data_IF_817226094524
#
_entry.id   IF_817226094524
#
_cell.length_a   1.000
_cell.length_b   1.000
_cell.length_c   1.000
_cell.angle_alpha   90.00
_cell.angle_beta   90.00
_cell.angle_gamma   90.00
#
_symmetry.space_group_name_H-M   'P 1'
#
loop_
_entity.id
_entity.type
_entity.pdbx_description
1 polymer ?
#
# COMPACT_ATOMS: atom_id res chain seq x y z
N UNK A 1 20.72 19.88 5.50
CA UNK A 1 19.74 19.06 4.07
C UNK A 1 19.70 17.21 4.87
N UNK A 2 21.16 16.78 4.66
CA UNK A 2 21.66 15.55 5.12
C UNK A 2 21.24 15.42 6.16
N UNK A 3 21.14 16.11 7.15
CA UNK A 3 20.51 15.19 8.45
C UNK A 3 19.21 15.41 8.82
N UNK A 4 18.49 16.35 7.50
CA UNK A 4 16.83 15.88 7.74
C UNK A 4 16.57 14.82 6.78
N UNK A 5 16.63 14.31 5.64
CA UNK A 5 16.85 12.30 5.41
C UNK A 5 17.40 11.84 6.20
N UNK A 6 18.64 11.82 6.81
CA UNK A 6 18.56 10.45 7.54
C UNK A 6 17.60 9.98 8.79
N UNK A 7 16.73 11.15 9.24
CA UNK A 7 16.08 11.46 10.49
C UNK A 7 14.65 10.77 9.81
N UNK A 8 14.77 11.06 8.62
CA UNK A 8 13.14 11.03 8.03
C UNK A 8 13.65 8.87 8.03
N UNK A 9 14.27 8.99 7.59
CA UNK A 9 14.59 7.24 6.94
C UNK A 9 14.75 6.43 7.62
N UNK A 10 15.36 7.04 9.44
CA UNK A 10 15.38 6.27 10.72
C UNK A 10 13.85 6.33 11.38
N UNK A 11 13.15 6.95 11.01
CA UNK A 11 12.22 6.63 11.06
C UNK A 11 10.65 6.37 10.56
N UNK A 12 10.78 6.28 8.54
CA UNK A 12 10.08 5.33 8.60
C UNK A 12 10.08 3.84 7.92
N UNK A 13 11.33 3.57 7.59
CA UNK A 13 12.01 2.68 6.86
C UNK A 13 12.46 0.88 8.26
N UNK A 14 12.81 1.34 9.59
CA UNK A 14 13.13 0.41 10.08
C UNK A 14 11.38 -0.45 10.85
N UNK A 15 11.36 -1.83 10.55
CA UNK A 15 9.90 -2.29 11.09
C UNK A 15 9.12 -2.14 10.31
N UNK A 16 9.15 -1.95 8.88
CA UNK A 16 8.39 -2.33 7.69
C UNK A 16 7.59 -3.52 7.84
N UNK A 17 6.32 -3.60 7.54
CA UNK A 17 5.64 -4.95 7.81
C UNK A 17 5.25 -4.88 6.26
N UNK A 18 4.55 -5.59 5.55
CA UNK A 18 3.97 -5.77 4.08
C UNK A 18 1.87 -6.03 4.48
N UNK A 19 1.79 -4.95 3.88
CA UNK A 19 0.14 -5.23 3.94
C UNK A 19 -0.38 -5.58 2.78
N UNK A 20 -1.42 -5.78 2.47
CA UNK A 20 -2.30 -5.84 1.30
C UNK A 20 -3.44 -5.84 1.30
N UNK A 21 -3.99 -4.81 0.03
CA UNK A 21 -5.36 -4.94 -0.16
C UNK A 21 -5.66 -4.47 -1.82
N UNK A 22 -5.85 -6.14 -1.77
CA UNK A 22 -6.38 -6.48 -3.19
C UNK A 22 -7.88 -5.93 -3.90
N UNK A 23 -7.73 -5.08 -5.29
CA UNK A 23 -8.57 -4.95 -6.17
C UNK A 23 -8.80 -4.87 -7.21
N UNK A 24 -9.70 -4.86 -7.61
CA UNK A 24 -10.09 -4.83 -9.24
C UNK A 24 -9.73 -3.30 -10.15
N UNK A 25 -9.08 -3.21 -10.57
CA UNK A 25 -8.37 -1.59 -11.40
C UNK A 25 -8.75 -1.89 -12.99
N UNK A 26 -9.59 -0.42 -13.05
CA UNK A 26 -9.27 -0.33 -14.18
C UNK A 26 -8.02 -0.02 -14.99
N UNK A 27 -7.87 -0.50 -16.08
CA UNK A 27 -6.68 0.13 -16.74
C UNK A 27 -6.07 1.38 -16.47
N UNK A 28 -7.39 2.22 -16.21
CA UNK A 28 -7.31 3.86 -16.54
C UNK A 28 -7.28 4.25 -15.12
N UNK A 29 -7.73 4.06 -14.39
CA UNK A 29 -7.23 3.82 -13.16
C UNK A 29 -6.09 3.34 -12.49
N UNK A 30 -5.15 2.39 -12.66
CA UNK A 30 -4.27 1.49 -12.67
C UNK A 30 -3.32 2.54 -12.81
N UNK A 31 -3.34 3.24 -14.25
CA UNK A 31 -2.13 4.07 -14.73
C UNK A 31 -2.33 5.29 -14.21
N UNK A 32 -3.19 5.98 -13.40
CA UNK A 32 -2.68 6.94 -12.83
C UNK A 32 -1.55 6.82 -11.38
N UNK A 33 -1.41 5.71 -11.01
CA UNK A 33 -0.41 5.67 -9.60
C UNK A 33 0.98 5.37 -11.16
N UNK A 34 1.97 6.23 -10.88
CA UNK A 34 3.03 6.59 -11.31
C UNK A 34 4.58 6.07 -10.41
N UNK A 35 5.42 5.43 -10.37
CA UNK A 35 6.78 5.83 -9.25
C UNK A 35 7.29 6.92 -9.50
N UNK A 36 7.22 7.48 -7.64
CA UNK A 36 7.43 8.36 -7.12
C UNK A 36 6.54 9.40 -6.87
N UNK A 37 5.27 9.15 -7.81
CA UNK A 37 3.80 10.06 -6.84
C UNK A 37 3.99 10.05 -5.64
N UNK A 38 3.61 10.98 -4.92
CA UNK A 38 2.88 10.93 -3.44
C UNK A 38 1.32 11.21 -3.91
N UNK A 39 0.59 9.97 -3.33
CA UNK A 39 -0.78 10.14 -3.16
C UNK A 39 -1.18 10.17 -1.69
N UNK A 40 -2.34 10.95 -1.13
CA UNK A 40 -3.29 11.23 -0.42
C UNK A 40 -4.25 10.14 0.11
N UNK A 41 -4.64 9.32 1.16
CA UNK A 41 -5.80 8.81 0.98
C UNK A 41 -6.88 9.71 2.16
N UNK A 42 -8.15 10.15 1.60
CA UNK A 42 -9.15 10.87 2.86
C UNK A 42 -9.80 10.03 4.01
N UNK A 43 -9.69 9.05 3.18
CA UNK A 43 -10.84 7.39 4.50
C UNK A 43 -9.36 7.18 5.16
N UNK A 44 -10.30 6.09 5.91
CA UNK A 44 -8.86 5.52 6.55
C UNK A 44 -8.79 4.08 5.28
N UNK A 45 -7.35 3.87 5.17
CA UNK A 45 -7.14 2.64 4.43
C UNK A 45 -6.79 1.37 5.21
N UNK A 46 -8.30 0.34 4.77
CA UNK A 46 -7.99 -0.93 5.04
C UNK A 46 -7.15 -2.18 4.23
N UNK A 47 -6.32 -2.75 5.17
CA UNK A 47 -5.04 -3.09 4.10
C UNK A 47 -5.56 -4.64 5.74
N UNK A 48 -4.44 -5.89 4.82
CA UNK A 48 -4.68 -6.94 5.76
C UNK A 48 -3.47 -6.94 5.86
N UNK A 49 -2.59 -7.99 6.90
CA UNK A 49 -1.06 -8.70 7.35
C UNK A 49 -1.09 -10.00 6.68
N UNK A 50 -2.19 -10.77 6.16
CA UNK A 50 -2.22 -11.76 5.57
C UNK A 50 -1.53 -11.66 4.44
N UNK A 51 -0.56 -12.03 3.96
CA UNK A 51 -0.30 -11.71 2.63
C UNK A 51 -0.27 -13.46 1.95
N UNK A 52 -1.28 -13.88 0.92
CA UNK A 52 -1.26 -14.83 0.42
C UNK A 52 -1.08 -14.59 -1.00
N UNK A 53 -1.93 -15.53 -1.44
CA UNK A 53 -2.52 -15.66 -3.27
C UNK A 53 -3.38 -14.54 -3.54
N UNK A 54 -4.17 -14.26 -4.82
CA UNK A 54 -4.96 -13.15 -4.74
C UNK A 54 -5.65 -13.89 -5.85
N UNK A 55 -7.24 -13.23 -5.94
CA UNK A 55 -8.07 -13.34 -7.28
C UNK A 55 -8.59 -11.99 -7.95
N UNK A 56 -7.90 -11.07 -7.26
CA UNK A 56 -8.19 -9.76 -8.33
C UNK A 56 -6.93 -9.33 -9.09
N UNK A 57 -7.15 -8.59 -10.13
CA UNK A 57 -6.21 -8.35 -11.08
C UNK A 57 -5.04 -6.97 -10.35
N UNK A 58 -5.56 -6.21 -9.40
CA UNK A 58 -4.16 -5.53 -8.86
C UNK A 58 -3.97 -6.12 -7.29
N UNK A 59 -2.97 -5.49 -7.05
CA UNK A 59 -2.94 -5.59 -5.19
C UNK A 59 -1.96 -4.62 -5.17
N UNK A 60 -2.52 -3.51 -3.71
CA UNK A 60 -1.62 -2.67 -3.18
C UNK A 60 -0.80 -3.78 -2.03
N UNK A 61 0.59 -3.04 -2.17
CA UNK A 61 1.64 -3.83 -1.38
C UNK A 61 1.88 -2.59 -0.52
N UNK A 62 1.46 -2.21 0.56
CA UNK A 62 1.49 -1.34 1.09
C UNK A 62 2.65 -1.45 2.31
N UNK A 63 3.89 -1.14 2.32
CA UNK A 63 5.15 -1.14 3.19
C UNK A 63 4.87 -0.38 4.42
N UNK A 64 4.55 -0.32 5.73
CA UNK A 64 4.53 0.70 6.76
C UNK A 64 4.59 -0.02 8.46
N UNK A 65 5.65 0.70 8.85
CA UNK A 65 5.88 0.45 10.26
C UNK A 65 4.62 1.24 11.32
N UNK A 66 4.06 1.50 11.33
CA UNK A 66 2.82 2.19 11.64
C UNK A 66 1.16 2.04 11.53
N UNK A 67 0.84 1.32 10.66
CA UNK A 67 -0.53 0.62 10.81
C UNK A 67 -0.60 0.02 11.85
N UNK A 68 -2.30 0.64 12.11
CA UNK A 68 -3.02 0.43 13.26
C UNK A 68 -4.14 -1.05 13.48
N UNK A 69 -3.16 -1.55 14.35
CA UNK A 69 -4.34 -3.11 14.30
C UNK A 69 -5.40 -3.07 15.13
N UNK A 70 -6.40 -3.75 14.57
CA UNK A 70 -7.72 -3.19 15.32
C UNK A 70 -8.59 -4.81 15.22
N UNK A 71 -7.67 -5.65 15.83
CA UNK A 71 -8.34 -6.93 16.35
C UNK A 71 -9.42 -7.40 16.28
N UNK A 72 -10.42 -5.79 17.25
CA UNK A 72 -11.34 -5.95 18.34
C UNK A 72 -12.80 -5.62 17.10
N UNK A 73 -12.03 -4.78 16.00
CA UNK A 73 -13.12 -4.39 14.97
C UNK A 73 -13.22 -6.00 14.16
N UNK A 74 -13.07 -7.23 14.20
CA UNK A 74 -12.70 -7.61 13.26
C UNK A 74 -13.70 -8.92 13.34
N UNK A 75 -14.47 -9.09 14.23
CA UNK A 75 -15.62 -9.65 15.40
C UNK A 75 -15.57 -10.64 14.58
N UNK A 76 -14.91 -11.92 14.60
CA UNK A 76 -13.99 -13.18 13.67
C UNK A 76 -14.36 -13.23 12.66
N UNK A 77 -14.04 -12.18 11.61
CA UNK A 77 -13.89 -12.36 10.44
C UNK A 77 -12.39 -12.84 9.87
N UNK A 78 -11.11 -13.00 10.70
CA UNK A 78 -9.95 -13.49 10.99
C UNK A 78 -8.89 -12.51 9.44
N UNK A 79 -9.97 -11.32 8.80
CA UNK A 79 -9.06 -11.03 8.13
C UNK A 79 -7.51 -10.45 8.32
N UNK A 80 -6.97 -10.13 9.56
CA UNK A 80 -5.78 -9.85 9.75
C UNK A 80 -6.03 -7.95 9.67
N UNK A 81 -7.11 -7.39 9.90
CA UNK A 81 -6.92 -5.85 10.08
C UNK A 81 -6.31 -5.18 10.31
N UNK A 82 -5.34 -4.11 9.31
CA UNK A 82 -5.04 -3.01 9.98
C UNK A 82 -4.98 -2.30 8.79
N UNK A 83 -5.09 -0.72 9.55
CA UNK A 83 -5.26 0.45 9.30
C UNK A 83 -4.64 1.15 9.07
N UNK A 84 -4.40 2.45 8.29
CA UNK A 84 -3.89 3.59 8.08
C UNK A 84 -4.79 5.05 8.52
N UNK A 85 -4.39 5.63 8.99
CA UNK A 85 -5.34 6.68 9.28
C UNK A 85 -5.67 7.30 7.96
N UNK A 86 -6.53 8.07 8.53
CA UNK A 86 -7.33 9.11 7.49
C UNK A 86 -6.70 10.13 6.75
N UNK A 87 -6.59 10.77 5.79
CA UNK A 87 -5.41 11.55 5.31
C UNK A 87 -4.66 10.91 5.46
N UNK A 88 -4.02 9.78 5.20
CA UNK A 88 -2.38 8.77 5.06
C UNK A 88 -1.74 9.73 3.77
N UNK A 89 -0.66 9.37 3.41
CA UNK A 89 0.13 9.52 2.29
C UNK A 89 1.14 8.60 2.09
N UNK A 90 0.88 8.13 0.83
CA UNK A 90 2.07 7.18 0.13
C UNK A 90 2.76 7.16 -1.09
N UNK A 91 4.17 6.84 -0.85
CA UNK A 91 4.62 6.99 -1.92
C UNK A 91 4.57 6.11 -3.23
N UNK A 92 4.17 6.32 -4.06
CA UNK A 92 4.32 4.86 -5.31
C UNK A 92 6.05 4.26 -5.52
N UNK A 93 6.67 3.35 -5.07
CA UNK A 93 7.94 2.95 -4.95
C UNK A 93 7.71 2.50 -6.11
N UNK A 94 6.15 1.64 -6.98
CA UNK A 94 6.66 0.97 -8.70
C UNK A 94 5.70 0.23 -8.65
N UNK A 95 5.31 -0.33 -10.36
CA UNK A 95 4.35 -1.16 -10.35
C UNK A 95 5.44 -2.49 -10.92
N UNK A 96 4.54 -3.81 -10.55
CA UNK A 96 5.38 -4.91 -10.90
C UNK A 96 4.02 -5.90 -11.44
N UNK A 97 4.42 -6.34 -12.69
CA UNK A 97 3.43 -7.50 -13.14
C UNK A 97 4.14 -8.46 -13.24
N UNK A 98 3.31 -9.77 -12.84
CA UNK A 98 3.79 -10.97 -12.10
C UNK A 98 2.31 -11.97 -12.86
N UNK A 99 2.62 -12.58 -14.03
CA UNK A 99 1.60 -13.46 -14.32
C UNK A 99 0.39 -13.12 -14.35
N UNK A 100 -0.38 -12.01 -15.39
CA UNK A 100 -0.98 -11.39 -15.21
C UNK A 100 -1.63 -10.26 -13.75
N UNK A 101 -1.39 -10.41 -13.11
CA UNK A 101 -1.45 -9.88 -11.69
C UNK A 101 -0.31 -8.71 -11.63
N UNK A 102 -1.08 -7.73 -11.25
CA UNK A 102 -0.33 -6.37 -11.06
C UNK A 102 0.13 -6.01 -9.51
N UNK A 103 1.20 -5.57 -9.07
CA UNK A 103 1.46 -4.93 -7.84
C UNK A 103 1.58 -3.61 -7.57
N UNK A 104 0.87 -3.18 -7.09
CA UNK A 104 1.51 -0.99 -7.03
C UNK A 104 1.80 -1.05 -5.48
N UNK A 105 3.30 -1.08 -5.21
CA UNK A 105 3.59 -0.91 -4.67
C UNK A 105 3.96 0.88 -3.96
N UNK A 106 3.75 1.23 -2.74
CA UNK A 106 3.33 1.86 -1.91
C UNK A 106 4.28 1.81 -0.63
N UNK A 107 4.82 3.25 -0.30
CA UNK A 107 5.28 3.11 1.32
C UNK A 107 4.48 4.43 1.78
N UNK A 108 4.22 3.82 3.00
CA UNK A 108 3.52 4.81 4.34
C UNK A 108 4.56 5.32 4.42
N UNK A 109 4.52 6.84 3.97
CA UNK A 109 4.57 8.18 4.92
C UNK A 109 3.89 8.36 6.44
N UNK A 110 4.87 9.13 6.89
CA UNK A 110 4.70 9.54 8.20
C UNK A 110 3.48 10.52 8.37
N UNK A 111 2.84 10.63 9.68
CA UNK A 111 1.57 11.30 9.06
C UNK A 111 2.23 12.92 10.20
N UNK A 112 3.61 13.63 9.12
CA UNK A 112 4.11 15.10 9.72
C UNK A 112 4.40 15.50 8.38
N UNK A 113 5.01 16.84 8.26
CA UNK A 113 5.33 17.57 7.19
C UNK A 113 6.74 16.92 6.14
N UNK A 114 7.03 15.55 7.01
CA UNK A 114 8.57 14.80 6.21
C UNK A 114 8.25 14.50 4.42
N UNK A 115 6.91 13.76 4.57
CA UNK A 115 6.47 13.37 3.17
C UNK A 115 7.23 14.55 2.01
N UNK A 116 7.24 16.06 2.58
CA UNK A 116 7.93 16.58 1.45
C UNK A 116 9.36 16.47 0.74
N UNK A 117 10.13 16.21 1.84
CA UNK A 117 11.52 15.58 1.22
C UNK A 117 11.08 14.13 0.29
N UNK A 118 10.25 13.26 -0.10
CA UNK A 118 10.11 12.41 -0.74
C UNK A 118 9.73 13.09 -2.38
N UNK A 119 8.84 14.05 -1.87
CA UNK A 119 8.99 15.34 -3.32
C UNK A 119 10.47 15.30 -3.98
N UNK A 120 11.39 15.58 -3.17
CA UNK A 120 12.22 16.28 -3.60
C UNK A 120 13.41 15.29 -3.53
N UNK A 121 13.91 14.19 -3.06
CA UNK A 121 14.67 13.16 -2.76
C UNK A 121 14.66 11.19 -3.40
N UNK A 122 15.28 11.48 -4.40
CA UNK A 122 15.51 9.49 -4.90
C UNK A 122 16.56 9.24 -3.52
N UNK A 123 15.32 8.36 -2.78
CA UNK A 123 16.35 7.60 -1.80
C UNK A 123 16.57 6.19 -2.52
N UNK A 124 18.02 5.66 -2.47
CA UNK A 124 18.33 3.95 -2.59
C UNK A 124 17.84 3.28 -2.06
N UNK A 125 17.35 3.47 -0.49
CA UNK A 125 16.47 2.74 0.13
C UNK A 125 15.18 2.50 -0.73
N UNK A 126 14.84 3.12 -1.00
CA UNK A 126 13.50 2.98 -2.14
C UNK A 126 13.38 1.69 -2.77
N UNK A 127 14.74 1.70 -3.26
CA UNK A 127 14.71 0.59 -4.78
C UNK A 127 15.09 -0.69 -3.71
N UNK A 128 15.68 -0.78 -2.80
CA UNK A 128 16.15 -1.91 -1.80
C UNK A 128 14.79 -2.70 -1.42
N UNK A 129 14.28 -1.81 -0.66
CA UNK A 129 12.44 -1.93 -0.02
C UNK A 129 11.78 -2.56 -1.11
N UNK A 130 11.75 -2.06 -2.33
CA UNK A 130 10.64 -1.75 -3.58
C UNK A 130 11.24 -3.74 -3.81
N UNK A 131 12.41 -3.70 -4.70
CA UNK A 131 12.85 -5.13 -4.72
C UNK A 131 12.48 -6.18 -3.74
N UNK A 132 12.91 -5.90 -2.55
CA UNK A 132 12.25 -7.25 -1.57
C UNK A 132 10.61 -7.75 -1.82
N UNK A 133 10.15 -6.33 -2.02
CA UNK A 133 8.64 -6.60 -1.76
C UNK A 133 7.86 -7.36 -3.10
N UNK A 134 8.53 -7.10 -4.31
CA UNK A 134 8.55 -7.50 -5.64
C UNK A 134 8.92 -9.36 -5.14
N UNK A 135 9.68 -9.39 -4.59
CA UNK A 135 10.26 -10.92 -5.03
C UNK A 135 9.09 -11.84 -3.83
N UNK A 136 8.77 -11.08 -2.95
CA UNK A 136 7.61 -11.61 -1.96
C UNK A 136 6.29 -11.51 -2.71
N UNK A 137 5.75 -10.56 -3.09
CA UNK A 137 4.73 -10.80 -4.31
C UNK A 137 4.69 -11.79 -5.13
N UNK A 138 5.94 -12.03 -5.74
CA UNK A 138 5.80 -13.25 -6.82
C UNK A 138 5.83 -14.45 -6.43
N UNK A 139 6.44 -14.85 -4.97
CA UNK A 139 6.23 -16.01 -4.26
C UNK A 139 4.78 -16.51 -3.84
N UNK A 140 4.52 -15.03 -3.21
CA UNK A 140 2.87 -15.30 -2.85
C UNK A 140 1.63 -15.39 -3.67
N UNK A 141 2.10 -14.85 -5.12
CA UNK A 141 1.32 -14.97 -5.77
C UNK A 141 1.69 -16.67 -6.55
N UNK A 142 2.19 -17.63 -5.93
CA UNK A 142 1.90 -19.08 -6.28
C UNK A 142 1.02 -19.92 -4.99
N UNK A 143 1.00 -18.66 -4.58
CA UNK A 143 0.26 -19.24 -2.86
C UNK A 143 -1.43 -19.48 -3.34
N UNK A 144 -2.10 -20.44 -2.66
CA UNK A 144 -3.37 -20.02 -2.87
C UNK A 144 -4.01 -18.87 -1.49
N UNK A 145 -4.96 -18.00 -2.47
CA UNK A 145 -5.18 -16.90 -1.66
C UNK A 145 -6.01 -17.20 -0.35
N UNK A 146 -5.53 -16.57 0.95
CA UNK A 146 -6.52 -16.75 2.25
C UNK A 146 -7.98 -16.42 2.06
N UNK A 147 -8.57 -17.65 2.38
CA UNK A 147 -10.41 -18.09 2.34
C UNK A 147 -10.91 -16.56 2.74
N UNK A 148 -10.29 -16.19 3.92
CA UNK A 148 -10.94 -15.25 4.10
C UNK A 148 -10.94 -13.44 3.49
N UNK A 149 -10.17 -13.24 2.47
CA UNK A 149 -9.35 -12.16 1.97
C UNK A 149 -10.15 -12.27 0.80
N UNK A 150 -10.65 -13.28 -0.18
CA UNK A 150 -11.83 -13.53 -1.19
C UNK A 150 -12.99 -13.51 -0.73
N UNK A 151 -13.71 -13.30 0.65
CA UNK A 151 -15.25 -13.07 0.65
C UNK A 151 -15.65 -11.86 -0.02
N UNK A 152 -17.37 -11.94 -0.28
CA UNK A 152 -17.77 -10.77 -1.06
C UNK A 152 -17.84 -9.54 0.53
N UNK A 153 -17.63 -9.69 1.89
CA UNK A 153 -17.37 -8.83 2.26
C UNK A 153 -16.36 -8.13 2.77
N UNK A 154 -14.90 -8.49 1.98
CA UNK A 154 -13.96 -8.01 2.47
C UNK A 154 -13.34 -7.06 1.15
N UNK A 155 -13.45 -7.83 -0.11
CA UNK A 155 -13.62 -7.56 -1.37
C UNK A 155 -14.34 -6.00 -1.31
N UNK A 156 -15.62 -6.11 -1.07
CA UNK A 156 -16.03 -4.73 -0.90
C UNK A 156 -15.85 -4.07 -0.26
N UNK A 157 -15.01 -4.08 0.78
CA UNK A 157 -14.63 -3.22 1.78
C UNK A 157 -13.40 -2.79 1.34
N UNK A 158 -12.90 -3.12 0.54
CA UNK A 158 -11.30 -2.80 -0.21
C UNK A 158 -11.75 -2.56 -1.82
N UNK A 159 -12.91 -2.59 -2.52
CA UNK A 159 -13.06 -2.11 -3.56
C UNK A 159 -12.54 -0.36 -4.29
N UNK A 160 -12.49 0.47 -3.39
CA UNK A 160 -12.16 1.71 -3.36
C UNK A 160 -10.72 2.01 -3.21
N UNK A 161 -10.18 2.51 -5.01
CA UNK A 161 -9.00 2.84 -5.09
C UNK A 161 -8.02 4.24 -3.79
N UNK A 162 -7.09 3.55 -3.77
CA UNK A 162 -6.43 4.52 -2.88
C UNK A 162 -5.61 5.86 -3.46
N UNK A 163 -6.06 6.78 -2.67
CA UNK A 163 -5.47 8.50 -3.05
C UNK A 163 -6.52 8.88 -4.06
N UNK A 164 -7.43 8.37 -4.28
CA UNK A 164 -8.30 9.48 -5.93
C UNK A 164 -10.06 8.69 -5.61
N UNK A 165 -10.47 9.65 -6.29
CA UNK A 165 -12.14 9.27 -6.02
C UNK A 165 -12.47 8.03 -7.25
N UNK A 166 -13.34 7.69 -7.13
CA UNK A 166 -13.80 6.10 -7.94
C UNK A 166 -13.40 6.42 -9.16
N UNK A 167 -13.95 7.72 -9.79
CA UNK A 167 -13.42 8.02 -11.11
C UNK A 167 -12.04 8.64 -12.08
N UNK A 168 -11.10 8.42 -10.76
CA UNK A 168 -9.53 8.64 -10.55
C UNK A 168 -9.07 9.85 -10.69
N UNK A 169 -9.84 10.59 -9.65
CA UNK A 169 -9.31 12.37 -9.59
C UNK A 169 -8.57 12.10 -8.25
N UNK A 170 -7.20 12.26 -8.46
CA UNK A 170 -6.21 12.34 -7.62
C UNK A 170 -6.54 13.69 -6.47
N UNK A 171 -6.65 13.02 -5.07
CA UNK A 171 -6.75 14.04 -3.89
C UNK A 171 -5.73 14.91 -4.22
N UNK A 172 -6.08 16.26 -3.14
CA UNK A 172 -4.91 16.83 -2.52
C UNK A 172 -3.80 16.35 -1.68
N UNK A 173 -2.46 16.47 -1.92
CA UNK A 173 -1.76 16.24 -0.90
C UNK A 173 -1.33 17.10 0.12
N UNK A 174 -1.82 18.40 -0.48
CA UNK A 174 -1.41 19.42 0.85
C UNK A 174 -2.40 19.26 2.53
#
# INVERSE_FOLDING_TARGET
>A
MEYFCDDVVNKTYPGLGIYVRDINLSKELAEKYTPGLIIREKAFTDASNRVMGMVTTHRYLILSNHMADFPQFEHGTNWGLHVANSGSRFKVLGIHIYKGKTAIVLLHLLDDDSWKIYKQCQLSVDETVYKMAIERFEKKCEMPPAAELITQAWLERCKFPIGMTDDGILWDID
#
